data_IF_458455614057
#
_entry.id   IF_458455614057
#
_cell.length_a   1.000
_cell.length_b   1.000
_cell.length_c   1.000
_cell.angle_alpha   90.00
_cell.angle_beta   90.00
_cell.angle_gamma   90.00
#
_symmetry.space_group_name_H-M   'P 1'
#
loop_
_entity.id
_entity.type
_entity.pdbx_description
1 polymer ?
#
# COMPACT_ATOMS: atom_id res chain seq x y z
N UNK A 1 67.74 -4.17 23.36
CA UNK A 1 66.50 -4.79 23.74
C UNK A 1 65.70 -4.10 23.05
N UNK A 2 65.19 -4.44 21.25
CA UNK A 2 64.89 -3.78 20.90
C UNK A 2 64.09 -4.82 20.61
N UNK A 3 62.69 -5.08 20.36
CA UNK A 3 61.45 -5.90 19.76
C UNK A 3 60.98 -5.52 18.68
N UNK A 4 61.38 -6.36 17.45
CA UNK A 4 60.71 -6.09 16.30
C UNK A 4 59.36 -6.57 16.33
N UNK A 5 58.23 -5.34 16.39
CA UNK A 5 56.71 -5.43 15.17
C UNK A 5 56.92 -5.25 14.46
N UNK A 6 57.02 -6.15 13.42
CA UNK A 6 56.46 -6.28 11.86
C UNK A 6 55.06 -6.38 12.18
N UNK A 7 53.76 -5.63 11.32
CA UNK A 7 52.46 -6.28 10.93
C UNK A 7 52.34 -7.21 10.49
N UNK A 8 51.83 -8.36 10.53
CA UNK A 8 51.48 -9.80 9.81
C UNK A 8 50.45 -8.78 8.70
N UNK A 9 51.26 -9.17 7.51
CA UNK A 9 50.59 -9.24 6.39
C UNK A 9 48.97 -9.51 6.60
N UNK A 10 48.01 -8.63 6.42
CA UNK A 10 47.06 -9.08 6.07
C UNK A 10 46.23 -9.87 4.83
N UNK A 11 46.62 -11.00 4.61
CA UNK A 11 46.34 -11.68 3.78
C UNK A 11 44.51 -11.88 3.86
N UNK A 12 43.78 -10.84 2.76
CA UNK A 12 42.64 -11.05 2.36
C UNK A 12 42.59 -12.59 1.86
N UNK A 13 41.52 -13.18 2.43
CA UNK A 13 41.46 -14.83 1.42
C UNK A 13 40.87 -14.34 0.37
N UNK A 14 40.75 -15.50 -0.69
CA UNK A 14 40.55 -15.09 -1.73
C UNK A 14 39.06 -14.45 -1.51
N UNK A 15 38.01 -13.84 -2.25
CA UNK A 15 37.08 -12.91 -2.59
C UNK A 15 36.19 -14.21 -2.23
N UNK A 16 35.31 -14.71 -1.44
CA UNK A 16 34.24 -15.28 -1.80
C UNK A 16 33.75 -15.34 -2.93
N UNK A 17 32.70 -16.66 -3.44
CA UNK A 17 32.49 -16.62 -4.88
C UNK A 17 31.01 -15.36 -4.83
N UNK A 18 30.90 -14.53 -5.75
CA UNK A 18 30.46 -13.86 -5.58
C UNK A 18 28.56 -13.91 -5.54
N UNK A 19 28.31 -13.48 -4.59
CA UNK A 19 26.80 -13.27 -3.90
C UNK A 19 25.72 -13.30 -4.77
N UNK A 20 25.19 -14.05 -5.61
CA UNK A 20 23.93 -14.12 -6.19
C UNK A 20 23.35 -13.01 -5.99
N UNK A 21 22.66 -12.14 -6.86
CA UNK A 21 21.84 -10.78 -6.14
C UNK A 21 20.66 -11.07 -6.83
N UNK A 22 19.80 -10.47 -5.95
CA UNK A 22 18.59 -11.01 -6.16
C UNK A 22 17.72 -9.49 -7.26
N UNK A 23 17.56 -9.27 -8.22
CA UNK A 23 16.79 -8.63 -9.34
C UNK A 23 15.10 -8.86 -9.45
N UNK A 24 14.54 -9.88 -8.95
CA UNK A 24 13.35 -10.08 -9.16
C UNK A 24 12.32 -9.58 -7.97
N UNK A 25 11.57 -8.69 -8.48
CA UNK A 25 10.78 -8.02 -6.87
C UNK A 25 8.99 -8.51 -7.49
N UNK A 26 8.16 -8.19 -6.35
CA UNK A 26 7.06 -8.17 -6.82
C UNK A 26 6.64 -7.05 -5.67
N UNK A 27 5.63 -6.10 -5.83
CA UNK A 27 4.68 -5.49 -4.81
C UNK A 27 3.21 -5.60 -4.75
N UNK A 28 2.65 -5.44 -3.70
CA UNK A 28 1.50 -5.80 -3.56
C UNK A 28 0.82 -4.32 -3.10
N UNK A 29 -0.25 -4.42 -3.93
CA UNK A 29 -1.13 -2.61 -4.17
C UNK A 29 -2.64 -2.81 -3.78
N UNK A 30 -3.68 -1.99 -3.45
CA UNK A 30 -4.80 -2.37 -3.32
C UNK A 30 -5.11 -2.16 -4.73
N UNK A 31 -6.14 -2.97 -4.75
CA UNK A 31 -7.28 -3.66 -6.10
C UNK A 31 -7.64 -2.30 -6.61
N UNK A 32 -8.00 -1.64 -7.94
CA UNK A 32 -7.91 -0.89 -8.55
C UNK A 32 -7.16 0.49 -8.74
N UNK A 33 -5.76 -0.37 -8.18
CA UNK A 33 -5.34 1.07 -8.10
C UNK A 33 -3.31 0.65 -8.52
N UNK A 34 -3.70 -0.42 -9.81
CA UNK A 34 -2.38 -0.78 -9.97
C UNK A 34 -1.85 0.01 -11.40
N UNK A 35 -2.52 0.85 -12.26
CA UNK A 35 -2.00 1.64 -12.71
C UNK A 35 -1.46 2.94 -12.45
N UNK A 36 -1.76 3.63 -11.14
CA UNK A 36 -0.96 4.15 -10.58
C UNK A 36 0.18 3.80 -10.02
N UNK A 37 0.54 2.30 -9.24
CA UNK A 37 1.70 1.71 -9.03
C UNK A 37 2.75 1.56 -9.91
N UNK A 38 2.15 1.26 -11.16
CA UNK A 38 2.77 0.51 -12.28
C UNK A 38 3.66 2.42 -13.33
N UNK A 39 2.63 3.39 -13.02
CA UNK A 39 3.03 4.68 -13.44
C UNK A 39 4.18 5.32 -12.15
N UNK A 40 3.79 4.90 -10.92
CA UNK A 40 5.21 5.13 -9.81
C UNK A 40 6.47 4.50 -9.99
N UNK A 41 6.16 2.90 -10.42
CA UNK A 41 7.59 2.40 -10.63
C UNK A 41 8.23 2.74 -11.79
N UNK A 42 7.74 2.91 -12.84
CA UNK A 42 8.12 3.61 -13.89
C UNK A 42 8.77 4.99 -14.38
N UNK A 43 8.84 5.91 -13.10
CA UNK A 43 8.98 7.20 -13.02
C UNK A 43 10.16 6.91 -12.08
N UNK A 44 9.73 6.13 -10.77
CA UNK A 44 10.95 5.87 -9.52
C UNK A 44 11.80 5.15 -9.99
N UNK A 45 12.20 4.11 -10.74
CA UNK A 45 12.89 2.98 -10.98
C UNK A 45 13.64 3.18 -12.14
N UNK A 46 12.91 3.52 -13.49
CA UNK A 46 13.52 3.86 -14.54
C UNK A 46 13.54 2.53 -15.58
N UNK A 47 13.98 2.40 -15.69
CA UNK A 47 14.81 0.71 -16.59
C UNK A 47 14.18 -0.47 -15.74
N UNK A 48 13.20 -1.15 -15.78
CA UNK A 48 12.23 -2.26 -15.60
C UNK A 48 12.16 -3.40 -16.55
N UNK A 49 12.25 -4.89 -16.22
CA UNK A 49 12.06 -5.82 -17.48
C UNK A 49 10.61 -6.39 -16.56
N UNK A 50 9.88 -7.57 -17.89
CA UNK A 50 9.07 -8.45 -16.88
C UNK A 50 8.03 -8.01 -15.98
N UNK A 51 7.34 -6.74 -16.85
CA UNK A 51 6.45 -6.28 -15.90
C UNK A 51 5.16 -6.88 -15.75
N UNK A 52 4.78 -7.62 -14.84
CA UNK A 52 3.36 -8.22 -15.16
C UNK A 52 2.62 -8.12 -13.90
N UNK A 53 1.22 -7.53 -14.56
CA UNK A 53 0.10 -7.81 -13.40
C UNK A 53 -0.47 -8.81 -13.02
N UNK A 54 -0.61 -9.06 -12.25
CA UNK A 54 -2.17 -10.27 -11.67
C UNK A 54 -2.74 -9.82 -10.62
N UNK A 55 -3.79 -9.02 -11.39
CA UNK A 55 -5.03 -8.48 -10.73
C UNK A 55 -5.98 -9.37 -9.39
N UNK A 56 -5.99 -8.97 -8.11
CA UNK A 56 -6.19 -9.47 -7.07
C UNK A 56 -7.72 -9.10 -6.51
N UNK A 57 -8.88 -9.69 -6.10
CA UNK A 57 -10.39 -8.82 -5.45
C UNK A 57 -9.96 -8.09 -4.82
N UNK A 58 -8.82 -8.22 -3.82
CA UNK A 58 -8.35 -7.46 -2.35
C UNK A 58 -6.71 -6.85 -2.65
N UNK A 59 -6.24 -7.49 -2.55
CA UNK A 59 -4.82 -6.91 -3.20
C UNK A 59 -4.66 -7.71 -4.48
N UNK A 60 -4.13 -6.22 -5.57
CA UNK A 60 -3.30 -6.75 -7.30
C UNK A 60 -1.58 -6.73 -6.11
N UNK A 61 -0.78 -7.65 -7.48
CA UNK A 61 0.82 -7.90 -7.08
C UNK A 61 1.21 -7.51 -8.59
N UNK A 62 2.07 -6.60 -8.64
CA UNK A 62 2.84 -5.75 -9.88
C UNK A 62 4.46 -7.04 -9.71
N UNK A 63 4.62 -7.82 -10.69
CA UNK A 63 6.41 -8.26 -10.93
C UNK A 63 6.77 -7.37 -11.53
N UNK A 64 7.84 -7.37 -11.36
CA UNK A 64 8.82 -6.53 -12.50
C UNK A 64 10.78 -7.49 -11.91
N UNK A 65 11.45 -7.44 -13.03
CA UNK A 65 12.70 -7.27 -13.03
C UNK A 65 13.59 -5.79 -12.55
N UNK A 66 14.61 -6.13 -11.67
CA UNK A 66 15.00 -4.31 -11.35
C UNK A 66 16.47 -4.67 -11.09
N UNK A 67 17.79 -3.86 -11.70
CA UNK A 67 18.72 -4.27 -11.94
C UNK A 67 19.56 -2.76 -10.82
N UNK A 68 18.86 -1.89 -10.90
CA UNK A 68 19.20 -0.63 -10.33
C UNK A 68 19.60 -0.60 -8.48
N UNK A 69 20.18 -0.03 -8.12
CA UNK A 69 20.22 0.62 -6.78
C UNK A 69 18.34 0.26 -5.89
N UNK A 70 18.90 -0.79 -4.84
CA UNK A 70 17.45 -1.39 -4.64
C UNK A 70 16.74 -0.56 -3.55
N UNK A 71 17.44 0.43 -3.19
CA UNK A 71 17.15 1.44 -2.25
C UNK A 71 16.29 2.17 -2.38
N UNK A 72 15.83 2.39 -4.01
CA UNK A 72 14.79 3.24 -4.91
C UNK A 72 13.11 2.85 -4.42
N UNK A 73 13.15 1.62 -4.35
CA UNK A 73 11.87 0.42 -3.66
C UNK A 73 11.31 0.66 -2.84
N UNK A 74 12.27 1.39 -1.73
CA UNK A 74 11.53 2.32 -0.49
C UNK A 74 11.14 3.52 -0.26
N UNK A 75 11.11 3.83 -1.97
CA UNK A 75 10.59 5.30 -2.49
C UNK A 75 9.32 4.81 -2.82
N UNK A 76 9.21 3.86 -3.29
CA UNK A 76 7.53 4.04 -3.83
C UNK A 76 6.08 4.19 -2.58
N UNK A 77 5.68 4.79 -2.95
CA UNK A 77 4.50 5.21 -2.12
C UNK A 77 2.78 4.73 -2.39
N UNK A 78 2.64 4.28 -3.42
CA UNK A 78 1.57 3.57 -4.19
C UNK A 78 1.41 2.00 -3.46
N UNK A 79 2.43 1.44 -3.18
CA UNK A 79 2.11 0.28 -2.91
C UNK A 79 2.27 -0.06 -1.51
N UNK A 80 1.41 -1.30 -0.74
CA UNK A 80 0.94 -1.43 0.58
C UNK A 80 2.36 -1.98 0.85
N UNK A 81 3.36 -3.25 0.05
CA UNK A 81 4.32 -4.36 0.60
C UNK A 81 4.83 -4.08 -0.54
N UNK A 82 6.58 -3.98 -0.27
CA UNK A 82 7.79 -4.31 -1.05
C UNK A 82 8.03 -5.71 -0.86
N UNK A 83 8.31 -6.85 -1.91
CA UNK A 83 9.42 -8.11 -1.48
C UNK A 83 9.86 -8.49 -2.65
N UNK A 84 11.47 -9.08 -2.38
CA UNK A 84 12.14 -9.86 -3.22
C UNK A 84 11.38 -11.26 -3.52
N UNK A 85 11.08 -11.66 -4.67
CA UNK A 85 10.67 -12.84 -4.71
C UNK A 85 11.98 -13.37 -4.74
N UNK A 86 11.71 -14.71 -4.23
CA UNK A 86 12.64 -15.66 -3.66
C UNK A 86 12.75 -17.34 -4.81
N UNK A 87 10.73 -17.58 -5.25
CA UNK A 87 10.54 -18.61 -5.88
C UNK A 87 9.08 -18.25 -6.26
N UNK A 88 8.91 -18.69 -7.02
CA UNK A 88 7.43 -19.03 -7.76
C UNK A 88 6.91 -20.36 -8.74
N UNK A 89 6.60 -20.89 -7.67
CA UNK A 89 6.33 -22.43 -7.47
C UNK A 89 5.19 -23.12 -8.68
N UNK A 90 5.12 -23.40 -9.36
CA UNK A 90 4.68 -23.79 -10.72
C UNK A 90 4.11 -25.23 -10.33
N UNK A 91 2.69 -25.87 -10.29
CA UNK A 91 2.41 -27.08 -9.98
C UNK A 91 1.78 -27.49 -9.12
N UNK A 92 1.76 -26.70 -8.04
CA UNK A 92 1.35 -27.19 -6.24
C UNK A 92 -0.01 -27.72 -6.60
N UNK A 93 0.03 -29.01 -6.37
CA UNK A 93 -1.51 -30.13 -5.94
C UNK A 93 -2.05 -29.57 -5.06
N UNK A 94 -3.25 -29.92 -4.23
CA UNK A 94 -4.28 -29.92 -3.61
C UNK A 94 -4.11 -30.54 -2.18
N UNK A 95 -3.53 -31.54 -2.05
CA UNK A 95 -3.10 -32.28 -1.12
C UNK A 95 -1.64 -32.47 -0.51
N UNK A 96 -1.04 -33.44 -0.17
CA UNK A 96 0.02 -33.55 0.63
C UNK A 96 1.47 -33.87 -0.85
N UNK A 97 1.32 -34.05 -1.95
CA UNK A 97 2.04 -34.18 -3.04
C UNK A 97 2.52 -32.15 -3.36
N UNK A 98 1.42 -31.91 -3.11
CA UNK A 98 1.84 -30.28 -3.21
C UNK A 98 2.44 -29.50 -2.25
N UNK A 99 1.65 -29.87 -0.87
CA UNK A 99 2.95 -29.71 0.60
C UNK A 99 4.33 -30.27 0.32
N UNK A 100 4.57 -31.30 -0.02
CA UNK A 100 5.89 -31.71 -0.24
C UNK A 100 6.73 -30.82 -1.16
N UNK A 101 6.15 -30.89 -2.51
CA UNK A 101 6.33 -30.24 -4.02
C UNK A 101 7.18 -28.59 -3.29
N UNK A 102 6.16 -28.29 -2.40
CA UNK A 102 6.57 -26.50 -1.88
C UNK A 102 7.74 -26.53 -0.77
N UNK A 103 8.10 -27.39 -0.14
CA UNK A 103 9.11 -27.89 0.83
C UNK A 103 10.18 -28.12 0.30
N UNK A 104 10.05 -29.29 -0.79
CA UNK A 104 11.27 -29.24 -1.79
C UNK A 104 11.89 -27.92 -2.63
N UNK A 105 10.65 -27.41 -3.11
CA UNK A 105 11.45 -26.41 -4.23
C UNK A 105 12.18 -25.18 -3.02
N UNK A 106 11.14 -24.55 -1.73
CA UNK A 106 11.94 -23.91 -0.84
C UNK A 106 13.22 -24.27 -0.35
N UNK A 107 13.50 -25.70 -0.05
CA UNK A 107 14.87 -25.96 0.36
C UNK A 107 16.04 -25.43 -0.84
N UNK A 108 15.46 -25.96 -1.83
CA UNK A 108 16.30 -25.26 -3.02
C UNK A 108 17.03 -23.68 -2.62
N UNK A 109 16.03 -22.86 -1.99
CA UNK A 109 16.61 -21.77 -2.09
C UNK A 109 17.89 -20.99 -1.24
N UNK A 110 18.61 -20.32 -2.05
CA UNK A 110 19.21 -19.45 -0.74
C UNK A 110 18.63 -18.15 -0.53
N UNK A 111 18.84 -18.05 1.01
CA UNK A 111 18.56 -16.93 1.41
C UNK A 111 19.35 -15.88 1.58
N UNK A 112 20.50 -15.94 1.60
CA UNK A 112 21.27 -15.41 2.07
C UNK A 112 21.38 -13.75 1.14
N UNK A 113 21.60 -13.63 -0.55
CA UNK A 113 21.04 -13.02 -1.45
C UNK A 113 20.60 -11.88 -0.55
N UNK A 114 19.04 -12.81 -0.10
CA UNK A 114 17.76 -11.70 0.06
C UNK A 114 17.89 -11.18 1.97
N UNK A 115 18.77 -11.30 2.85
CA UNK A 115 18.79 -10.98 4.01
C UNK A 115 20.07 -10.20 3.84
N UNK A 116 21.45 -10.20 2.88
CA UNK A 116 22.32 -9.33 2.22
C UNK A 116 21.48 -7.88 2.00
N UNK A 117 20.40 -8.27 1.01
CA UNK A 117 19.56 -7.15 0.60
C UNK A 117 18.69 -6.41 1.40
N UNK A 118 18.24 -7.26 2.37
CA UNK A 118 17.36 -6.53 3.30
C UNK A 118 18.50 -5.36 4.01
N UNK A 119 19.84 -6.17 4.59
CA UNK A 119 20.67 -5.11 5.62
C UNK A 119 21.21 -4.18 4.75
N UNK A 120 21.52 -4.34 3.24
CA UNK A 120 21.54 -2.94 2.85
C UNK A 120 20.88 -1.60 2.90
N UNK A 121 19.36 -2.32 2.84
CA UNK A 121 18.31 -1.04 2.92
C UNK A 121 17.74 -0.75 4.10
N UNK A 122 18.30 -1.33 5.14
CA UNK A 122 17.70 -1.49 6.81
C UNK A 122 18.76 -1.43 8.26
N UNK A 123 19.80 -1.60 7.19
CA UNK A 123 21.49 -1.97 8.17
C UNK A 123 21.20 -3.45 9.36
N UNK A 124 22.38 -3.88 9.12
CA UNK A 124 22.77 -5.27 9.98
C UNK A 124 22.01 -5.21 11.68
N UNK A 125 21.41 -6.62 11.52
CA UNK A 125 20.47 -6.73 12.58
C UNK A 125 21.58 -7.49 13.29
N UNK A 126 21.12 -7.44 15.02
CA UNK A 126 22.18 -7.87 15.71
C UNK A 126 21.61 -9.52 16.16
N UNK A 127 19.86 -9.37 15.84
CA UNK A 127 18.98 -10.63 16.21
C UNK A 127 19.67 -11.49 14.61
N UNK A 128 19.88 -12.69 14.58
CA UNK A 128 19.34 -13.65 13.82
C UNK A 128 18.24 -14.50 13.69
N UNK A 129 17.48 -14.26 12.46
CA UNK A 129 15.99 -15.64 12.29
C UNK A 129 15.12 -14.74 11.70
N UNK A 130 14.18 -15.77 10.84
CA UNK A 130 13.21 -15.08 10.30
C UNK A 130 11.71 -15.14 10.90
N UNK A 131 10.79 -14.54 10.11
CA UNK A 131 9.42 -14.84 10.47
C UNK A 131 8.48 -15.66 9.30
N UNK A 132 8.37 -16.46 9.36
CA UNK A 132 7.22 -17.35 8.44
C UNK A 132 5.46 -16.74 8.44
N UNK A 133 5.13 -16.44 7.14
CA UNK A 133 3.55 -16.08 7.23
C UNK A 133 3.51 -16.86 6.39
N UNK A 134 2.53 -17.92 6.17
CA UNK A 134 2.06 -18.75 5.34
C UNK A 134 1.04 -18.39 5.09
N UNK A 135 0.11 -18.41 3.92
CA UNK A 135 -1.57 -18.43 3.64
C UNK A 135 -1.58 -19.30 2.58
N UNK A 136 -2.48 -20.78 2.72
CA UNK A 136 -3.06 -21.29 1.61
C UNK A 136 -4.63 -20.67 1.27
N UNK A 137 -4.37 -20.07 -0.10
CA UNK A 137 -5.27 -19.91 -0.58
C UNK A 137 -6.57 -21.15 -0.69
N UNK A 138 -7.93 -21.16 -0.74
CA UNK A 138 -9.40 -21.72 -1.01
C UNK A 138 -8.58 -23.36 -1.41
N UNK A 139 -9.08 -24.11 -1.65
CA UNK A 139 -9.07 -25.70 -2.11
C UNK A 139 -8.01 -26.45 -1.82
N UNK A 140 -7.41 -26.01 -0.79
CA UNK A 140 -6.39 -26.58 -0.43
C UNK A 140 -6.61 -27.97 0.30
N UNK A 141 -6.19 -28.70 0.63
CA UNK A 141 -6.45 -30.37 1.67
C UNK A 141 -5.43 -30.14 3.12
N UNK A 142 -4.44 -29.56 2.99
CA UNK A 142 -3.51 -28.97 3.93
C UNK A 142 -3.78 -27.34 4.43
N UNK A 143 -3.35 -27.23 5.36
CA UNK A 143 -3.57 -25.93 6.30
C UNK A 143 -2.17 -24.89 6.08
N UNK A 144 -2.64 -23.87 6.10
CA UNK A 144 -1.70 -22.87 6.82
C UNK A 144 -0.34 -22.59 7.89
N UNK A 145 -1.19 -23.81 8.76
CA UNK A 145 -0.38 -24.37 9.71
C UNK A 145 0.68 -25.54 9.65
N UNK A 146 0.27 -26.43 9.12
CA UNK A 146 1.23 -27.68 8.53
C UNK A 146 2.15 -27.00 7.29
N UNK A 147 1.61 -25.74 6.46
CA UNK A 147 2.80 -25.75 5.63
C UNK A 147 3.96 -24.60 6.31
N UNK A 148 3.43 -23.89 7.20
CA UNK A 148 4.42 -22.97 7.87
C UNK A 148 5.49 -24.27 8.79
N UNK A 149 4.89 -25.25 9.62
CA UNK A 149 5.42 -26.25 10.27
C UNK A 149 6.41 -27.02 9.25
N UNK A 150 5.89 -27.41 8.33
CA UNK A 150 7.10 -28.20 7.21
C UNK A 150 8.09 -27.42 6.85
N UNK A 151 8.00 -26.17 6.59
CA UNK A 151 8.46 -25.00 6.28
C UNK A 151 9.31 -24.38 7.18
N UNK A 152 9.34 -24.05 8.35
CA UNK A 152 9.98 -23.67 9.61
C UNK A 152 10.71 -24.48 9.55
N UNK A 153 10.62 -25.95 9.82
CA UNK A 153 11.61 -26.66 10.26
C UNK A 153 12.24 -27.33 9.18
N UNK A 154 12.35 -26.98 8.00
CA UNK A 154 13.07 -26.78 7.09
C UNK A 154 13.99 -25.87 6.77
N UNK A 155 13.65 -24.80 7.05
CA UNK A 155 14.77 -23.23 7.23
C UNK A 155 15.44 -23.07 8.76
N UNK A 156 14.72 -23.85 9.55
CA UNK A 156 15.76 -23.72 10.82
C UNK A 156 16.62 -24.65 10.72
N UNK A 157 16.55 -26.28 10.19
CA UNK A 157 17.56 -27.07 9.96
C UNK A 157 18.87 -26.66 9.35
N UNK A 158 18.34 -25.76 8.03
CA UNK A 158 19.25 -25.39 6.88
C UNK A 158 20.18 -24.32 7.34
N UNK A 159 19.38 -23.34 8.24
CA UNK A 159 20.17 -21.86 8.76
C UNK A 159 20.96 -21.92 9.84
N UNK A 160 20.48 -22.95 10.42
CA UNK A 160 20.89 -22.70 12.05
C UNK A 160 19.92 -21.62 13.40
N UNK A 161 19.03 -20.76 12.35
CA UNK A 161 18.39 -19.94 12.93
C UNK A 161 16.55 -20.34 13.28
N UNK A 162 16.10 -19.81 14.21
CA UNK A 162 14.90 -19.88 14.69
C UNK A 162 13.87 -19.26 13.81
N UNK A 163 12.37 -19.24 14.23
CA UNK A 163 11.51 -18.52 13.99
C UNK A 163 10.88 -18.06 15.14
N UNK A 164 10.72 -16.87 14.67
CA UNK A 164 9.89 -15.77 15.48
C UNK A 164 9.30 -14.66 15.44
N UNK A 165 8.59 -13.95 16.08
CA UNK A 165 7.42 -12.53 16.15
C UNK A 165 8.29 -10.93 15.76
N UNK A 166 9.36 -11.49 16.12
CA UNK A 166 10.36 -10.20 16.58
C UNK A 166 11.44 -10.23 15.50
N UNK A 167 11.47 -11.39 14.66
CA UNK A 167 12.48 -11.89 13.97
C UNK A 167 13.00 -10.63 12.36
N UNK A 168 14.03 -10.05 12.24
CA UNK A 168 14.11 -9.33 11.28
C UNK A 168 13.63 -9.81 9.92
N UNK A 169 13.76 -11.05 9.22
CA UNK A 169 13.84 -11.31 7.73
C UNK A 169 12.26 -12.10 7.74
N UNK A 170 11.38 -10.99 7.31
CA UNK A 170 9.85 -11.41 7.32
C UNK A 170 9.95 -12.39 6.15
N UNK A 171 9.50 -13.76 5.70
CA UNK A 171 9.30 -14.56 4.96
C UNK A 171 7.85 -14.83 4.80
N UNK A 172 7.60 -14.24 3.08
CA UNK A 172 6.09 -14.94 2.79
C UNK A 172 5.94 -16.02 1.73
N UNK A 173 5.24 -16.94 2.70
CA UNK A 173 4.66 -18.35 1.87
C UNK A 173 3.44 -17.93 1.31
N UNK A 174 2.84 -17.61 0.18
CA UNK A 174 1.27 -17.62 -0.35
C UNK A 174 1.16 -18.91 -1.35
N UNK A 175 0.37 -19.43 -1.31
CA UNK A 175 -0.52 -20.26 -2.29
C UNK A 175 -1.73 -19.51 -2.96
N UNK A 176 -1.91 -19.80 -4.12
CA UNK A 176 -3.00 -19.22 -5.08
C UNK A 176 -3.07 -20.07 -6.12
N UNK A 177 -4.43 -20.73 -6.04
CA UNK A 177 -4.58 -21.76 -6.90
C UNK A 177 -3.16 -23.23 -7.71
N UNK A 178 -2.46 -23.08 -8.19
CA UNK A 178 -1.94 -24.38 -8.67
C UNK A 178 -0.88 -23.26 -8.35
N UNK A 179 -0.08 -22.45 -7.96
CA UNK A 179 1.08 -21.88 -7.52
C UNK A 179 1.46 -21.36 -6.12
N UNK A 180 2.48 -21.32 -5.98
CA UNK A 180 3.27 -20.73 -4.53
C UNK A 180 4.01 -19.86 -4.62
N UNK A 181 4.14 -18.71 -3.91
CA UNK A 181 5.06 -17.70 -3.83
C UNK A 181 5.56 -17.47 -3.30
N UNK A 182 7.17 -17.66 -2.84
CA UNK A 182 7.82 -17.64 -1.73
C UNK A 182 8.43 -15.91 -2.03
N UNK A 183 8.86 -15.12 -1.03
CA UNK A 183 9.09 -13.87 -0.62
C UNK A 183 9.91 -13.48 0.31
N UNK A 184 10.80 -12.45 0.46
CA UNK A 184 11.54 -12.12 1.62
C UNK A 184 10.57 -10.40 1.43
N UNK A 185 9.97 -9.96 2.54
CA UNK A 185 9.35 -8.77 3.03
C UNK A 185 10.53 -7.50 3.13
N UNK A 186 10.57 -6.66 2.18
CA UNK A 186 11.68 -5.45 1.55
C UNK A 186 11.11 -4.24 2.43
N UNK A 187 9.53 -4.00 2.84
CA UNK A 187 9.18 -2.70 2.64
C UNK A 187 7.90 -2.90 3.48
N UNK A 188 7.34 -2.27 4.37
CA UNK A 188 5.92 -2.32 4.35
C UNK A 188 5.43 -0.67 4.71
N UNK A 189 4.22 0.25 4.37
CA UNK A 189 3.49 0.91 4.79
C UNK A 189 3.40 1.39 5.94
N UNK A 190 3.52 0.45 7.27
CA UNK A 190 3.64 0.57 8.25
C UNK A 190 4.42 1.89 9.43
N UNK A 191 5.91 2.06 8.15
CA UNK A 191 6.98 2.58 8.92
C UNK A 191 6.58 4.21 8.32
N UNK A 192 6.01 4.14 7.07
CA UNK A 192 4.84 5.66 6.67
C UNK A 192 4.12 6.15 7.35
N UNK A 193 3.19 5.04 8.04
CA UNK A 193 1.94 5.48 8.79
C UNK A 193 2.45 6.05 9.77
N UNK A 194 3.78 5.48 10.61
CA UNK A 194 3.58 6.32 12.04
C UNK A 194 4.51 7.20 11.82
N UNK A 195 5.56 7.82 10.50
CA UNK A 195 6.24 8.26 10.56
C UNK A 195 5.21 9.76 10.27
N UNK A 196 3.97 9.48 9.69
CA UNK A 196 3.58 10.91 9.21
C UNK A 196 2.09 11.26 10.09
N UNK A 197 1.48 9.90 10.34
CA UNK A 197 -0.11 9.86 11.27
C UNK A 197 0.47 9.66 12.75
N UNK A 198 0.75 10.61 13.71
CA UNK A 198 0.14 10.54 15.19
C UNK A 198 -0.39 9.69 15.58
N UNK A 199 -1.68 10.82 15.09
CA UNK A 199 -3.16 10.39 15.31
C UNK A 199 -3.90 9.45 14.16
N UNK A 200 -4.39 8.27 14.67
CA UNK A 200 -5.04 7.22 14.04
C UNK A 200 -6.87 7.47 14.01
N UNK A 201 -7.08 7.76 12.75
CA UNK A 201 -8.85 8.11 12.54
C UNK A 201 -9.23 6.20 12.43
N UNK A 202 -10.43 6.02 13.07
CA UNK A 202 -10.89 4.59 12.31
C UNK A 202 -12.04 5.15 11.46
N UNK A 203 -11.45 4.15 10.05
CA UNK A 203 -12.34 4.23 8.76
C UNK A 203 -11.18 5.17 7.85
N UNK A 204 -9.94 5.49 8.52
CA UNK A 204 -8.86 6.13 7.20
C UNK A 204 -8.40 5.36 6.06
N UNK A 205 -8.41 5.38 5.28
CA UNK A 205 -7.92 4.57 4.29
C UNK A 205 -5.90 4.52 4.33
N UNK A 206 -5.78 3.67 4.32
CA UNK A 206 -4.03 3.28 4.10
C UNK A 206 -3.63 4.85 3.56
N UNK A 207 -2.23 4.75 3.87
CA UNK A 207 -1.18 5.65 3.23
C UNK A 207 -1.43 5.14 1.48
N UNK A 208 -0.80 3.71 1.62
CA UNK A 208 -0.85 3.48 -0.01
C UNK A 208 -1.88 4.02 -1.24
N UNK A 209 -3.26 3.73 -0.18
CA UNK A 209 -4.73 4.22 -1.12
C UNK A 209 -4.74 5.64 -1.07
N UNK A 210 -3.99 6.16 0.09
CA UNK A 210 -4.15 7.80 0.12
C UNK A 210 -3.62 8.40 -1.21
N UNK A 211 -1.79 8.24 -1.01
CA UNK A 211 -1.23 8.50 -1.97
C UNK A 211 -1.58 8.57 -3.88
N UNK A 212 -2.09 6.84 -3.63
CA UNK A 212 -3.00 6.31 -5.11
C UNK A 212 -3.98 7.22 -5.60
N UNK A 213 -4.56 7.78 -4.75
CA UNK A 213 -6.08 8.94 -4.78
C UNK A 213 -5.39 10.37 -5.00
N UNK A 214 -4.43 10.33 -4.22
CA UNK A 214 -3.94 12.21 -4.66
C UNK A 214 -3.49 12.39 -5.82
N UNK A 215 -2.57 10.88 -6.30
CA UNK A 215 -2.16 11.01 -7.86
C UNK A 215 -3.29 11.06 -9.09
N UNK A 216 -4.54 9.99 -8.51
CA UNK A 216 -5.41 10.39 -9.33
C UNK A 216 -6.25 11.37 -9.53
N UNK A 217 -6.31 12.44 -8.52
CA UNK A 217 -7.19 13.72 -7.97
C UNK A 217 -6.67 14.77 -9.19
N UNK A 218 -5.31 14.43 -9.05
CA UNK A 218 -4.37 15.36 -10.12
C UNK A 218 -4.26 16.59 -9.33
N UNK A 219 -4.29 17.16 -8.50
CA UNK A 219 -4.28 18.84 -7.83
C UNK A 219 -3.37 19.18 -8.62
N UNK A 220 -3.75 20.74 -9.31
CA UNK A 220 -3.33 21.61 -9.94
C UNK A 220 -3.17 22.97 -9.63
N UNK A 221 -2.44 23.86 -10.07
CA UNK A 221 -2.36 25.24 -9.35
C UNK A 221 -4.12 25.66 -9.44
N UNK A 222 -4.22 26.77 -8.68
CA UNK A 222 -5.60 26.95 -8.58
C UNK A 222 -6.29 26.04 -8.50
N UNK A 223 -6.55 24.99 -8.14
CA UNK A 223 -7.25 23.90 -7.19
C UNK A 223 -7.45 24.19 -5.87
N UNK A 224 -8.82 24.54 -5.65
CA UNK A 224 -9.02 24.35 -4.47
C UNK A 224 -10.37 22.98 -4.10
N UNK A 225 -9.56 21.95 -3.61
CA UNK A 225 -9.99 20.55 -2.92
C UNK A 225 -10.17 20.61 -1.63
N UNK A 226 -11.44 19.81 -1.18
CA UNK A 226 -12.53 20.09 -0.48
C UNK A 226 -12.32 18.14 -0.09
N UNK A 227 -11.28 17.62 1.02
CA UNK A 227 -12.15 16.76 1.72
C UNK A 227 -13.28 16.40 2.65
N UNK A 228 -14.89 16.26 2.06
CA UNK A 228 -16.19 16.61 3.15
C UNK A 228 -16.34 15.53 4.46
N UNK A 229 -15.34 14.54 4.47
CA UNK A 229 -15.06 13.60 5.40
C UNK A 229 -13.58 13.11 6.01
N UNK A 230 -13.01 14.31 5.95
CA UNK A 230 -11.16 14.13 5.85
C UNK A 230 -11.05 13.03 6.56
N UNK A 231 -11.24 12.46 8.00
CA UNK A 231 -10.67 11.38 8.92
C UNK A 231 -9.08 12.75 9.37
N UNK A 232 -8.66 11.13 9.63
CA UNK A 232 -7.07 11.85 9.85
C UNK A 232 -6.50 12.57 8.20
N UNK A 233 -7.28 12.39 7.30
CA UNK A 233 -6.62 13.83 6.10
C UNK A 233 -5.67 12.99 5.25
N UNK A 234 -5.53 11.92 5.29
CA UNK A 234 -4.43 10.94 4.61
C UNK A 234 -3.99 11.51 3.09
N UNK A 235 -5.31 11.85 2.60
CA UNK A 235 -5.22 12.24 0.73
C UNK A 235 -5.02 13.38 0.61
N UNK A 236 -5.31 14.33 1.91
CA UNK A 236 -4.10 15.42 1.17
C UNK A 236 -2.95 15.44 1.90
N UNK A 237 -2.59 14.94 2.92
CA UNK A 237 -1.13 15.01 3.54
C UNK A 237 -0.28 14.49 2.72
N UNK A 238 -0.67 13.14 1.58
CA UNK A 238 0.38 12.71 1.02
C UNK A 238 0.16 13.60 -0.60
N UNK A 239 -0.67 14.26 -0.55
CA UNK A 239 -0.49 15.59 -2.05
C UNK A 239 0.34 16.56 -1.61
N UNK A 240 0.34 17.16 -0.17
CA UNK A 240 1.56 18.03 0.52
C UNK A 240 3.02 17.61 0.41
N UNK A 241 3.37 16.22 0.80
CA UNK A 241 3.96 15.53 0.83
C UNK A 241 5.05 15.48 0.06
N UNK A 242 3.71 15.24 -0.89
CA UNK A 242 4.53 15.51 -2.44
C UNK A 242 4.44 16.87 -3.41
N UNK A 243 4.41 17.50 -3.35
CA UNK A 243 4.08 19.30 -2.97
C UNK A 243 3.36 19.49 -4.15
N UNK A 244 2.20 18.36 -4.20
CA UNK A 244 0.84 19.19 -5.26
C UNK A 244 0.42 20.43 -5.04
N UNK A 245 0.40 21.04 -5.96
CA UNK A 245 -0.44 22.41 -5.98
C UNK A 245 -1.51 22.39 -5.55
N UNK A 246 -1.80 23.86 -5.49
CA UNK A 246 -3.20 24.07 -5.03
C UNK A 246 -4.31 23.46 -3.29
N UNK A 247 -5.07 24.77 -3.06
CA UNK A 247 -5.31 24.63 -1.54
C UNK A 247 -6.21 23.36 -1.21
N UNK A 248 -5.77 22.88 0.18
CA UNK A 248 -6.36 21.70 0.17
C UNK A 248 -7.02 22.00 1.85
N UNK A 249 -8.31 21.65 1.62
CA UNK A 249 -9.02 21.72 2.93
C UNK A 249 -10.18 20.48 3.40
N UNK A 250 -9.37 20.07 4.74
CA UNK A 250 -10.43 18.84 4.87
C UNK A 250 -11.53 19.26 6.04
N UNK A 251 -12.47 18.81 6.00
CA UNK A 251 -13.59 19.09 6.46
C UNK A 251 -14.53 17.59 7.18
N UNK A 252 -14.80 17.72 8.26
CA UNK A 252 -15.12 16.98 8.80
C UNK A 252 -16.27 17.05 10.14
N UNK A 253 -17.12 17.07 10.61
CA UNK A 253 -18.65 16.69 11.58
C UNK A 253 -18.15 17.34 12.99
N UNK A 254 -17.26 16.11 13.25
CA UNK A 254 -16.74 16.14 14.80
C UNK A 254 -15.59 16.76 14.67
N UNK A 255 -15.15 18.24 15.54
CA UNK A 255 -14.49 18.87 16.13
C UNK A 255 -12.67 18.28 16.38
N UNK A 256 -13.03 16.64 16.76
CA UNK A 256 -12.12 15.74 16.99
C UNK A 256 -11.31 15.44 16.28
N UNK A 257 -12.02 15.13 15.30
CA UNK A 257 -11.61 14.40 13.81
C UNK A 257 -10.76 15.68 13.21
N UNK A 258 -11.05 16.78 13.10
CA UNK A 258 -10.60 17.53 12.73
C UNK A 258 -8.97 17.86 13.40
N UNK A 259 -9.35 18.03 15.00
CA UNK A 259 -8.14 18.37 15.45
C UNK A 259 -7.10 17.13 15.14
N UNK A 260 -7.16 15.70 15.13
CA UNK A 260 -6.74 14.92 14.59
C UNK A 260 -6.00 15.38 13.46
N UNK A 261 -6.65 15.24 12.09
CA UNK A 261 -5.98 15.76 10.69
C UNK A 261 -4.92 16.83 11.24
N UNK A 262 -5.18 17.68 11.84
CA UNK A 262 -4.13 18.97 11.96
C UNK A 262 -3.17 18.87 12.89
N UNK A 263 -3.16 17.69 13.81
CA UNK A 263 -2.06 17.18 14.31
C UNK A 263 -1.21 16.07 13.34
N UNK A 264 -1.91 15.52 12.56
CA UNK A 264 -1.04 14.96 11.41
C UNK A 264 -0.38 15.53 10.32
N UNK A 265 -1.28 16.78 10.08
CA UNK A 265 -1.29 17.95 9.19
C UNK A 265 0.47 18.78 9.51
N UNK A 266 0.36 18.97 10.81
CA UNK A 266 1.44 19.30 11.93
C UNK A 266 2.99 18.36 11.44
N UNK A 267 2.80 17.60 12.11
CA UNK A 267 3.46 16.07 12.23
C UNK A 267 4.32 16.04 10.61
N UNK A 268 3.35 15.69 9.64
CA UNK A 268 4.02 15.92 7.78
C UNK A 268 4.46 17.32 7.46
N UNK A 269 4.62 18.29 8.11
CA UNK A 269 4.84 19.81 7.67
C UNK A 269 4.42 20.19 6.74
N UNK A 270 2.77 19.58 6.10
CA UNK A 270 2.35 20.26 5.02
C UNK A 270 0.74 21.21 5.45
N UNK A 271 0.98 21.78 4.63
CA UNK A 271 -0.90 22.85 4.57
C UNK A 271 -1.59 22.30 4.33
N UNK A 272 -2.72 22.37 5.32
CA UNK A 272 -4.05 21.32 4.95
C UNK A 272 -5.12 22.28 5.78
N UNK A 273 -5.99 23.00 5.46
CA UNK A 273 -7.11 23.77 6.43
C UNK A 273 -8.43 23.08 7.06
N UNK A 274 -8.35 23.12 7.87
CA UNK A 274 -9.24 22.34 8.88
C UNK A 274 -10.91 22.97 8.90
N UNK A 275 -11.74 22.51 8.71
CA UNK A 275 -13.15 23.15 8.88
C UNK A 275 -14.01 21.98 9.44
N UNK A 276 -14.67 22.24 10.83
CA UNK A 276 -15.66 21.88 11.43
C UNK A 276 -16.74 22.15 10.87
N UNK A 277 -17.66 20.71 10.14
CA UNK A 277 -18.39 21.34 9.59
C UNK A 277 -19.80 19.47 8.97
N UNK A 278 -21.38 20.27 8.67
CA UNK A 278 -21.77 18.92 7.92
C UNK A 278 -21.41 18.93 6.44
N UNK A 279 -21.22 17.56 6.08
CA UNK A 279 -21.16 17.22 4.92
C UNK A 279 -22.42 17.45 3.77
N UNK A 280 -23.28 17.34 4.46
CA UNK A 280 -24.94 17.37 3.97
C UNK A 280 -25.65 18.90 3.86
N UNK A 281 -24.53 19.88 4.37
CA UNK A 281 -24.95 21.65 4.66
C UNK A 281 -23.39 21.91 4.46
N UNK A 282 -22.77 21.96 3.69
CA UNK A 282 -21.38 22.09 3.76
C UNK A 282 -21.36 23.99 3.50
N UNK A 283 -20.30 24.43 4.43
CA UNK A 283 -20.04 25.81 5.23
C UNK A 283 -19.39 26.43 3.59
N UNK A 284 -19.67 26.17 2.33
CA UNK A 284 -18.68 26.48 0.98
C UNK A 284 -19.89 27.11 0.31
N UNK A 285 -19.45 28.55 0.02
CA UNK A 285 -19.99 29.18 -1.28
C UNK A 285 -20.10 28.50 -2.44
N UNK A 286 -21.37 28.62 -3.08
CA UNK A 286 -21.82 28.09 -4.49
C UNK A 286 -20.57 27.88 -5.68
N UNK A 287 -20.28 27.15 -6.28
CA UNK A 287 -18.92 26.39 -6.99
C UNK A 287 -17.73 27.24 -6.64
N UNK A 288 -17.34 27.17 -5.28
CA UNK A 288 -16.55 27.65 -4.30
C UNK A 288 -15.14 26.55 -4.68
N UNK A 289 -15.33 25.15 -4.56
CA UNK A 289 -14.66 24.42 -4.97
C UNK A 289 -14.38 23.72 -6.50
N UNK A 290 -13.19 23.48 -6.66
CA UNK A 290 -13.15 22.89 -7.86
C UNK A 290 -12.78 20.88 -7.70
N UNK A 291 -12.55 20.28 -6.66
CA UNK A 291 -12.47 19.19 -6.43
C UNK A 291 -12.75 18.90 -4.93
N UNK A 292 -13.42 18.07 -5.09
CA UNK A 292 -14.31 17.03 -3.56
C UNK A 292 -13.89 15.61 -3.42
N UNK A 293 -13.58 15.35 -2.51
CA UNK A 293 -12.90 13.97 -2.33
C UNK A 293 -13.71 13.27 -1.41
N UNK A 294 -14.69 12.53 -1.15
CA UNK A 294 -15.29 11.46 0.49
C UNK A 294 -15.34 9.81 0.28
N UNK A 295 -14.99 9.88 1.45
CA UNK A 295 -15.17 8.66 1.67
C UNK A 295 -16.28 8.50 2.82
N UNK A 296 -17.43 8.03 1.35
CA UNK A 296 -18.72 7.77 2.04
C UNK A 296 -19.35 6.66 2.83
N UNK A 297 -17.91 5.45 3.04
CA UNK A 297 -18.27 4.74 4.23
C UNK A 297 -18.97 4.83 5.34
N UNK A 298 -20.03 4.44 5.80
CA UNK A 298 -20.30 4.51 7.61
C UNK A 298 -19.16 4.44 8.47
N UNK A 299 -18.93 5.02 9.07
CA UNK A 299 -18.30 5.06 10.61
C UNK A 299 -18.77 4.37 11.82
N UNK A 300 -18.24 3.34 12.42
CA UNK A 300 -19.24 2.40 13.65
C UNK A 300 -19.53 3.83 14.51
N UNK A 301 -20.71 3.48 14.91
CA UNK A 301 -21.76 4.42 15.74
C UNK A 301 -22.24 6.21 15.34
N UNK A 302 -21.75 5.93 13.59
CA UNK A 302 -22.30 7.46 12.92
C UNK A 302 -23.38 6.93 11.79
N UNK A 303 -24.30 7.66 12.10
CA UNK A 303 -25.18 7.65 11.33
C UNK A 303 -24.45 7.56 9.74
N UNK A 304 -25.37 6.80 8.87
CA UNK A 304 -25.27 7.15 7.24
C UNK A 304 -25.18 8.26 6.67
N UNK A 305 -24.65 8.70 5.58
CA UNK A 305 -24.78 9.94 5.36
C UNK A 305 -26.28 9.83 4.46
N UNK A 306 -26.76 11.01 4.52
CA UNK A 306 -27.87 11.28 3.27
C UNK A 306 -27.62 11.82 2.21
N UNK A 307 -27.40 10.99 1.45
CA UNK A 307 -26.94 11.09 0.19
C UNK A 307 -27.71 11.89 -0.87
N UNK A 308 -28.74 12.06 -1.18
CA UNK A 308 -29.87 13.18 -1.53
C UNK A 308 -28.89 14.52 -1.15
N UNK A 309 -29.10 14.69 -0.10
CA UNK A 309 -28.29 16.20 0.67
C UNK A 309 -27.26 16.41 0.13
N UNK A 310 -26.44 15.26 0.23
CA UNK A 310 -24.64 15.56 -0.16
C UNK A 310 -24.83 15.67 -1.93
N UNK A 311 -25.50 14.69 -2.18
CA UNK A 311 -25.65 14.65 -4.18
C UNK A 311 -25.78 17.00 -4.09
N UNK A 312 -27.23 16.97 -3.83
CA UNK A 312 -27.62 18.30 -3.87
C UNK A 312 -26.10 19.38 -3.38
N UNK A 313 -25.66 19.30 -2.05
CA UNK A 313 -24.56 19.80 -2.42
C UNK A 313 -23.13 19.78 -2.84
N UNK A 314 -23.28 18.94 -3.36
CA UNK A 314 -21.76 18.57 -4.11
C UNK A 314 -22.37 19.70 -5.43
N UNK A 315 -23.40 19.48 -5.77
CA UNK A 315 -24.13 20.26 -7.33
C UNK A 315 -23.37 21.43 -7.13
N UNK A 316 -24.00 22.17 -5.77
CA UNK A 316 -24.26 23.40 -5.47
C UNK A 316 -22.76 23.93 -5.59
N UNK A 317 -21.45 23.64 -4.63
CA UNK A 317 -20.18 23.85 -4.05
C UNK A 317 -19.00 23.53 -4.98
N UNK A 318 -19.46 22.45 -5.90
CA UNK A 318 -18.12 22.36 -7.36
C UNK A 318 -18.72 22.96 -8.31
N UNK A 319 -17.04 23.92 -8.83
CA UNK A 319 -17.35 24.54 -9.95
C UNK A 319 -17.58 23.84 -10.94
N UNK A 320 -18.45 24.56 -12.38
CA UNK A 320 -18.64 23.92 -14.16
C UNK A 320 -17.06 23.28 -13.83
N UNK A 321 -17.38 21.78 -14.46
CA UNK A 321 -16.27 21.16 -15.10
C UNK A 321 -15.01 20.54 -13.65
N UNK A 322 -15.57 20.91 -12.49
CA UNK A 322 -14.97 19.97 -11.31
C UNK A 322 -15.48 19.05 -11.42
N UNK A 323 -14.75 18.40 -10.01
CA UNK A 323 -14.69 16.82 -10.08
C UNK A 323 -14.83 16.28 -8.90
N UNK A 324 -15.73 15.35 -8.52
CA UNK A 324 -15.80 14.65 -6.95
C UNK A 324 -15.29 13.44 -7.13
N UNK A 325 -14.23 12.84 -6.20
CA UNK A 325 -13.95 11.44 -5.72
C UNK A 325 -14.33 10.97 -4.88
N UNK A 326 -16.06 10.03 -4.88
CA UNK A 326 -16.33 9.67 -4.17
C UNK A 326 -16.22 8.07 -3.91
N UNK A 327 -15.93 7.43 -2.71
CA UNK A 327 -15.26 5.79 -2.39
C UNK A 327 -16.90 5.95 -1.90
N UNK A 328 -17.58 4.73 -1.96
CA UNK A 328 -18.76 4.00 -1.69
C UNK A 328 -18.96 2.72 -2.19
N UNK A 329 -19.99 1.99 -0.85
CA UNK A 329 -20.27 0.46 -1.48
C UNK A 329 -21.28 0.41 -2.15
N UNK A 330 -22.82 0.92 -2.11
CA UNK A 330 -23.34 0.34 -2.97
C UNK A 330 -23.95 1.13 -3.93
N UNK A 331 -23.79 0.22 -5.14
CA UNK A 331 -23.83 0.23 -6.63
C UNK A 331 -24.92 0.88 -6.79
N UNK A 332 -26.80 0.26 -6.63
CA UNK A 332 -27.51 0.33 -6.96
C UNK A 332 -27.99 2.09 -5.86
N UNK A 333 -27.70 2.04 -5.14
CA UNK A 333 -28.17 3.59 -4.27
C UNK A 333 -27.71 4.47 -4.93
N UNK A 334 -26.11 4.28 -5.43
CA UNK A 334 -25.39 5.35 -6.16
C UNK A 334 -25.80 6.05 -7.73
N UNK A 335 -26.07 4.53 -8.22
CA UNK A 335 -27.25 4.83 -9.42
C UNK A 335 -27.94 5.34 -9.73
N UNK A 336 -28.98 5.72 -8.38
CA UNK A 336 -30.56 6.78 -8.80
C UNK A 336 -29.55 7.39 -8.37
N UNK A 337 -28.84 7.88 -7.37
CA UNK A 337 -28.36 9.14 -7.04
C UNK A 337 -28.03 10.23 -8.49
N UNK A 338 -27.21 9.52 -9.36
CA UNK A 338 -26.93 9.77 -10.47
C UNK A 338 -27.48 9.65 -11.25
N UNK A 339 -28.75 8.98 -11.63
CA UNK A 339 -30.40 9.66 -12.00
C UNK A 339 -30.81 11.04 -11.71
N UNK A 340 -30.87 10.71 -10.33
CA UNK A 340 -31.61 12.04 -9.55
C UNK A 340 -30.87 13.43 -9.88
N UNK A 341 -29.89 13.51 -10.01
CA UNK A 341 -29.05 14.57 -10.03
C UNK A 341 -27.77 14.52 -11.59
N UNK A 342 -28.50 14.56 -12.69
CA UNK A 342 -27.90 14.89 -14.07
C UNK A 342 -27.00 15.83 -14.27
N UNK A 343 -27.08 16.65 -13.45
CA UNK A 343 -25.77 17.55 -13.28
C UNK A 343 -24.29 16.97 -13.00
N UNK A 344 -24.09 15.66 -12.54
CA UNK A 344 -23.13 14.94 -11.54
C UNK A 344 -22.93 14.08 -12.88
N UNK A 345 -21.68 14.36 -13.84
CA UNK A 345 -21.85 13.11 -14.55
C UNK A 345 -20.74 12.28 -14.36
N UNK A 346 -20.83 10.74 -14.26
CA UNK A 346 -19.95 9.90 -13.73
C UNK A 346 -18.79 9.59 -14.93
N UNK A 347 -17.69 10.48 -14.62
CA UNK A 347 -16.40 9.76 -15.83
C UNK A 347 -16.06 8.42 -15.60
N UNK A 348 -15.70 7.70 -14.16
CA UNK A 348 -14.76 6.71 -13.95
C UNK A 348 -15.66 6.26 -12.78
N UNK A 349 -15.91 4.46 -12.91
CA UNK A 349 -15.73 3.95 -11.62
C UNK A 349 -14.54 3.01 -11.59
N UNK A 350 -14.28 3.07 -10.39
CA UNK A 350 -12.84 1.97 -9.98
C UNK A 350 -13.22 0.89 -8.63
N UNK A 351 -13.11 -0.09 -8.93
CA UNK A 351 -13.04 -1.11 -7.81
C UNK A 351 -11.95 -0.87 -7.00
N UNK A 352 -12.55 -0.73 -5.85
CA UNK A 352 -11.68 -0.01 -4.76
C UNK A 352 -11.60 -1.35 -3.24
N UNK A 353 -11.19 -2.20 -2.90
CA UNK A 353 -10.78 -3.01 -1.87
C UNK A 353 -10.39 -2.33 -1.05
N UNK A 354 -11.04 -1.54 0.40
CA UNK A 354 -10.67 -1.06 1.46
C UNK A 354 -11.27 -1.55 2.83
N UNK A 355 -10.13 -1.96 3.87
CA UNK A 355 -10.48 -2.05 5.10
C UNK A 355 -11.48 -3.53 5.07
N UNK A 356 -11.00 -4.93 4.12
CA UNK A 356 -11.65 -5.67 4.08
C UNK A 356 -13.43 -5.48 3.14
N UNK A 357 -13.68 -4.38 2.55
CA UNK A 357 -14.55 -3.73 1.80
C UNK A 357 -14.53 -3.81 0.57
N UNK A 358 -15.44 -4.30 -0.19
CA UNK A 358 -15.09 -4.47 -2.06
C UNK A 358 -16.79 -2.87 -1.82
N UNK A 359 -15.57 -1.81 -2.21
CA UNK A 359 -15.76 -0.50 -2.45
C UNK A 359 -15.73 -0.23 -3.78
N UNK A 360 -16.16 0.37 -4.31
CA UNK A 360 -16.04 1.32 -5.92
C UNK A 360 -15.66 3.13 -5.35
N UNK A 361 -14.36 3.66 -5.97
CA UNK A 361 -14.06 5.33 -6.40
C UNK A 361 -14.95 5.13 -7.27
N UNK A 362 -16.24 6.21 -7.55
CA UNK A 362 -16.76 7.41 -8.38
C UNK A 362 -15.98 8.74 -8.85
N UNK A 363 -15.41 8.80 -9.82
CA UNK A 363 -15.02 10.14 -10.19
C UNK A 363 -16.20 10.59 -10.85
N UNK A 364 -16.39 11.54 -10.76
CA UNK A 364 -17.77 12.48 -11.06
C UNK A 364 -17.39 14.10 -11.81
N UNK A 365 -17.98 14.75 -12.93
CA UNK A 365 -17.54 15.51 -13.18
C UNK A 365 -19.27 16.74 -12.79
N UNK A 366 -19.19 17.79 -12.49
CA UNK A 366 -19.94 19.15 -12.59
C UNK A 366 -20.20 19.37 -14.29
N UNK A 367 -21.59 19.20 -14.37
CA UNK A 367 -21.79 19.60 -16.11
C UNK A 367 -22.05 21.48 -16.34
#
# INVERSE_FOLDING_TARGET
MDTFDEPLLDIEGPPGPPLEKVYDFYVTVAGGMEDVAQAEIKKKLGKISDLRVVRGRRLSRIFFHYERSPKKLLELQSVAKVYALLANISGVTVGQPGLLRIAQRVGKVDLVPAAVLHDILHGVKDEVGFRLSCTTGKGHRFSASELHQIVQTLLTMKYEIDDGVNRPYILHLRIEGNRALFGLQLVTERERERAHYPVQIRGDVQPSVAFALAQLIRFRKGDIVLDIRCGGGQPLIEAGLAQMPGYKIGLDFFSDIVSGMQENTRSADVSVAGLVGDCVVLPIRNAGVTKVIGNLVPRKGVPPVGLFNLFSELVRVIKPDGQAFLIFEDRTLFSRMLDDFPQLKLLKRRPLHLQGRHLDLYILQRA
#
